data_IF_928856619518
#
_entry.id   IF_928856619518
#
_cell.length_a   1.000
_cell.length_b   1.000
_cell.length_c   1.000
_cell.angle_alpha   90.00
_cell.angle_beta   90.00
_cell.angle_gamma   90.00
#
_symmetry.space_group_name_H-M   'P 1'
#
loop_
_entity.id
_entity.type
_entity.pdbx_description
1 polymer ?
#
# COMPACT_ATOMS: atom_id res chain seq x y z
N UNK A 1 -2.08 -20.40 -4.99
CA UNK A 1 -0.66 -19.56 -5.16
C UNK A 1 -0.94 -18.54 -3.94
N UNK A 2 -0.11 -18.37 -3.00
CA UNK A 2 0.06 -17.76 -1.32
C UNK A 2 0.13 -15.88 -2.39
N UNK A 3 -1.12 -15.39 -2.21
CA UNK A 3 -1.09 -13.78 -2.93
C UNK A 3 -0.55 -13.16 -1.72
N UNK A 4 0.04 -12.15 -1.66
CA UNK A 4 0.35 -10.88 -0.89
C UNK A 4 -0.79 -10.40 -0.35
N UNK A 5 -1.33 -9.82 1.07
CA UNK A 5 -2.05 -9.04 1.48
C UNK A 5 -2.06 -7.99 0.88
N UNK A 6 -3.04 -6.74 0.71
CA UNK A 6 -2.69 -5.38 0.17
C UNK A 6 -1.76 -4.68 1.41
N UNK A 7 -1.31 -4.93 2.36
CA UNK A 7 -0.61 -4.62 3.56
C UNK A 7 0.63 -4.88 2.89
N UNK A 8 1.09 -6.14 2.63
CA UNK A 8 2.35 -6.84 1.93
C UNK A 8 2.76 -5.84 0.82
N UNK A 9 1.52 -5.90 0.05
CA UNK A 9 2.00 -5.46 -1.42
C UNK A 9 2.34 -4.19 -1.51
N UNK A 10 1.36 -3.01 -0.32
CA UNK A 10 1.67 -1.78 -0.07
C UNK A 10 3.15 -1.51 0.70
N UNK A 11 4.21 -2.29 1.57
CA UNK A 11 5.25 -2.39 1.72
C UNK A 11 5.98 -2.48 0.61
N UNK A 12 5.79 -3.76 0.27
CA UNK A 12 7.00 -3.70 -1.51
C UNK A 12 7.12 -3.01 -2.25
N UNK A 13 6.02 -2.45 -2.62
CA UNK A 13 5.62 -1.10 -3.65
C UNK A 13 6.63 0.18 -3.00
N UNK A 14 6.65 0.36 -1.87
CA UNK A 14 7.49 1.64 -1.20
C UNK A 14 8.57 1.15 -1.11
N UNK A 15 8.98 0.00 -0.56
CA UNK A 15 10.46 -1.09 -0.95
C UNK A 15 10.84 -0.72 -2.23
N UNK A 16 10.28 -0.66 -3.17
CA UNK A 16 11.01 -1.21 -4.46
C UNK A 16 10.94 0.62 -5.57
N UNK A 17 9.92 1.32 -4.84
CA UNK A 17 10.25 2.79 -5.01
C UNK A 17 11.12 3.37 -4.72
N UNK A 18 12.10 3.19 -3.66
CA UNK A 18 12.69 3.41 -2.56
C UNK A 18 14.05 2.82 -3.19
N UNK A 19 14.08 2.09 -3.59
CA UNK A 19 15.05 1.57 -4.23
C UNK A 19 15.74 2.05 -5.97
N UNK A 20 14.30 2.01 -6.37
CA UNK A 20 14.39 2.93 -7.66
C UNK A 20 14.88 4.49 -7.95
N UNK A 21 14.78 5.37 -6.53
CA UNK A 21 15.00 6.61 -6.53
C UNK A 21 16.66 6.72 -6.15
N UNK A 22 17.40 5.49 -5.75
CA UNK A 22 18.31 5.15 -5.01
C UNK A 22 19.59 4.56 -4.83
N UNK A 23 19.02 3.78 -6.25
CA UNK A 23 19.92 2.65 -6.39
C UNK A 23 21.26 3.35 -7.37
N UNK A 24 21.19 4.29 -8.02
CA UNK A 24 22.42 4.92 -8.01
C UNK A 24 23.39 6.03 -7.30
N UNK A 25 22.97 5.89 -6.10
CA UNK A 25 23.86 6.52 -4.94
C UNK A 25 24.73 5.53 -4.28
N UNK A 26 24.58 4.36 -4.21
CA UNK A 26 25.25 2.71 -3.43
C UNK A 26 24.48 2.08 -3.14
N UNK A 27 24.76 1.06 -2.56
CA UNK A 27 24.03 -0.34 -1.64
C UNK A 27 23.66 0.47 -0.47
N UNK A 28 24.48 1.20 0.39
CA UNK A 28 24.08 1.76 1.89
C UNK A 28 22.96 2.94 1.63
N UNK A 29 22.79 3.19 0.48
CA UNK A 29 21.61 4.43 0.34
C UNK A 29 20.36 3.50 0.14
N UNK A 30 19.98 2.37 0.11
CA UNK A 30 19.24 1.55 -0.23
C UNK A 30 18.39 1.17 1.12
N UNK A 31 19.41 1.61 2.18
CA UNK A 31 18.88 1.04 3.67
C UNK A 31 17.68 1.99 4.02
N UNK A 32 16.70 1.51 4.60
CA UNK A 32 15.36 2.49 4.90
C UNK A 32 14.93 1.80 6.51
N UNK A 33 15.09 2.99 7.17
CA UNK A 33 14.94 2.61 8.66
C UNK A 33 13.58 2.13 8.64
N UNK A 34 13.15 1.62 10.23
CA UNK A 34 11.72 1.59 10.37
C UNK A 34 10.81 2.74 10.55
N UNK A 35 11.41 3.57 10.92
CA UNK A 35 10.33 5.34 11.01
C UNK A 35 10.40 5.91 9.64
N UNK A 36 10.86 5.65 9.05
CA UNK A 36 10.98 6.31 7.42
C UNK A 36 10.29 5.35 6.91
N UNK A 37 10.23 4.09 6.75
CA UNK A 37 9.45 3.04 6.30
C UNK A 37 7.55 3.17 6.71
N UNK A 38 7.67 3.72 8.11
CA UNK A 38 6.51 3.96 8.84
C UNK A 38 5.58 5.42 8.03
N UNK A 39 6.67 6.22 7.83
CA UNK A 39 6.18 7.53 6.92
C UNK A 39 5.97 7.61 5.85
N UNK A 40 6.47 6.68 4.73
CA UNK A 40 6.20 6.31 3.83
C UNK A 40 5.27 5.81 3.40
N UNK A 41 4.58 4.82 4.36
CA UNK A 41 3.26 4.20 4.62
C UNK A 41 1.98 4.79 5.29
N UNK A 42 2.55 6.23 5.19
CA UNK A 42 1.98 7.07 5.53
C UNK A 42 1.10 6.60 7.32
N UNK A 43 2.06 6.07 8.02
CA UNK A 43 1.74 4.95 9.42
C UNK A 43 2.26 6.34 10.13
N UNK A 44 1.67 6.77 12.00
CA UNK A 44 2.48 6.68 12.87
C UNK A 44 3.66 6.34 12.95
N UNK A 45 3.70 4.96 13.22
CA UNK A 45 4.85 4.41 13.64
C UNK A 45 4.57 2.87 12.77
N UNK A 46 5.85 2.13 13.16
CA UNK A 46 6.00 0.77 12.47
C UNK A 46 5.99 0.16 13.97
N UNK A 47 4.73 -1.04 13.96
CA UNK A 47 5.02 -1.82 14.62
C UNK A 47 5.28 -2.93 14.35
N UNK A 48 5.89 -3.90 15.90
CA UNK A 48 6.10 -5.20 15.70
C UNK A 48 5.49 -6.10 14.89
N UNK A 49 3.68 -6.04 14.24
CA UNK A 49 3.62 -6.92 13.46
C UNK A 49 3.92 -6.73 11.72
N UNK A 50 4.61 -5.83 12.01
CA UNK A 50 5.37 -5.43 10.28
C UNK A 50 6.17 -6.41 10.00
N UNK A 51 6.73 -7.23 11.02
CA UNK A 51 8.20 -8.32 10.66
C UNK A 51 7.39 -9.50 10.48
N UNK A 52 6.35 -9.94 10.67
CA UNK A 52 5.54 -10.87 10.06
C UNK A 52 5.41 -10.64 8.74
N UNK A 53 4.37 -9.71 8.29
CA UNK A 53 4.53 -9.25 7.17
C UNK A 53 6.09 -9.29 6.01
N UNK A 54 7.17 -8.53 6.60
CA UNK A 54 8.46 -8.50 6.45
C UNK A 54 9.06 -9.94 5.74
N UNK A 55 8.78 -11.00 6.90
CA UNK A 55 8.96 -12.07 6.89
C UNK A 55 8.31 -13.20 5.48
N UNK A 56 6.52 -12.95 5.69
CA UNK A 56 6.07 -13.27 4.52
C UNK A 56 6.43 -12.38 3.14
N UNK A 57 6.81 -11.48 2.98
CA UNK A 57 7.43 -11.39 2.00
C UNK A 57 8.59 -11.26 1.64
N UNK A 58 9.68 -11.56 3.04
CA UNK A 58 10.97 -12.55 2.29
C UNK A 58 10.61 -13.59 1.77
N UNK A 59 9.93 -14.54 1.98
CA UNK A 59 8.95 -15.60 1.93
C UNK A 59 8.82 -15.49 0.07
N UNK A 60 8.15 -14.61 -0.15
CA UNK A 60 7.56 -14.27 -1.61
C UNK A 60 8.34 -14.40 -2.58
N UNK A 61 9.63 -13.09 -2.17
CA UNK A 61 10.50 -12.94 -2.88
C UNK A 61 11.20 -14.19 -3.09
N UNK A 62 11.76 -14.63 -2.30
CA UNK A 62 12.47 -16.48 -2.35
C UNK A 62 11.80 -17.35 -3.18
N UNK A 63 10.65 -17.16 -3.09
CA UNK A 63 10.08 -18.30 -4.37
C UNK A 63 9.88 -17.58 -5.79
N UNK A 64 9.39 -16.88 -5.82
CA UNK A 64 9.52 -15.92 -7.28
C UNK A 64 10.85 -15.07 -8.16
N UNK A 65 11.78 -15.51 -7.09
CA UNK A 65 13.40 -15.02 -7.63
C UNK A 65 13.25 -13.70 -7.74
N UNK A 66 12.90 -12.93 -6.67
CA UNK A 66 12.54 -11.15 -6.54
C UNK A 66 14.00 -11.41 -5.29
N UNK A 67 14.48 -9.98 -5.94
CA UNK A 67 15.32 -9.42 -4.71
C UNK A 67 15.03 -9.26 -3.75
N UNK A 68 15.63 -9.50 -2.38
CA UNK A 68 15.05 -9.86 -0.93
C UNK A 68 14.79 -8.71 -0.51
N UNK A 69 13.70 -7.53 -0.57
CA UNK A 69 13.64 -6.05 -0.47
C UNK A 69 13.65 -6.65 1.33
N UNK A 70 12.83 -7.06 1.77
CA UNK A 70 12.93 -7.13 3.22
C UNK A 70 14.04 -6.78 4.07
N UNK A 71 14.93 -7.27 3.51
CA UNK A 71 16.57 -7.19 4.55
C UNK A 71 16.96 -5.22 4.00
N UNK A 72 16.16 -4.48 3.54
CA UNK A 72 16.13 -3.14 3.75
C UNK A 72 15.80 -2.56 4.77
N UNK A 73 15.52 -2.90 5.35
CA UNK A 73 14.16 -2.35 6.78
C UNK A 73 15.00 -2.98 7.70
N UNK A 74 15.94 -1.85 8.46
CA UNK A 74 16.91 -1.65 9.20
C UNK A 74 16.46 -1.03 10.76
N UNK A 75 16.92 -1.43 11.96
CA UNK A 75 16.41 -1.12 13.36
C UNK A 75 17.51 0.03 13.30
N UNK A 76 17.04 1.37 13.90
CA UNK A 76 17.87 2.08 14.22
C UNK A 76 18.99 1.55 15.14
N UNK A 77 20.47 2.02 15.65
CA UNK A 77 21.11 1.66 16.34
C UNK A 77 21.32 0.36 16.02
N UNK A 78 21.25 -0.85 15.29
CA UNK A 78 21.58 -1.87 14.83
C UNK A 78 22.31 -1.83 13.72
N UNK A 79 21.92 -1.07 12.60
CA UNK A 79 22.47 -0.21 11.30
C UNK A 79 22.12 -1.90 10.34
N UNK A 80 21.53 -2.72 10.66
CA UNK A 80 21.09 -3.90 9.75
C UNK A 80 19.36 -4.61 10.38
N UNK A 81 18.94 -4.95 9.40
CA UNK A 81 18.24 -5.82 9.53
C UNK A 81 18.01 -6.52 11.23
N UNK A 82 16.79 -6.38 11.53
CA UNK A 82 16.18 -7.43 13.20
C UNK A 82 16.52 -8.70 12.57
N UNK A 83 17.03 -9.13 13.77
CA UNK A 83 17.61 -10.64 13.75
C UNK A 83 16.76 -11.63 13.44
N UNK A 84 15.12 -11.61 13.23
CA UNK A 84 14.31 -12.85 13.38
C UNK A 84 14.39 -12.90 11.41
N UNK A 85 13.81 -11.47 10.92
CA UNK A 85 13.88 -11.28 9.50
C UNK A 85 15.62 -11.47 8.87
N UNK A 86 16.61 -11.42 9.14
CA UNK A 86 17.83 -12.21 8.91
C UNK A 86 17.84 -13.74 9.29
N UNK A 87 17.67 -14.50 10.13
CA UNK A 87 17.66 -15.56 9.96
C UNK A 87 16.51 -15.91 9.24
N UNK A 88 15.29 -15.84 8.98
CA UNK A 88 14.32 -16.24 8.03
C UNK A 88 14.61 -16.14 6.78
N UNK A 89 15.25 -15.02 6.22
CA UNK A 89 15.80 -14.75 5.08
C UNK A 89 17.00 -15.75 4.84
N UNK A 90 17.86 -16.07 5.07
CA UNK A 90 19.12 -17.02 5.04
C UNK A 90 18.47 -18.57 5.68
N UNK A 91 17.66 -18.69 6.13
CA UNK A 91 17.08 -19.89 6.84
C UNK A 91 17.95 -20.60 7.65
N UNK A 92 18.73 -19.91 8.32
CA UNK A 92 20.04 -19.99 9.66
C UNK A 92 20.64 -19.37 10.22
N UNK A 93 21.14 -19.36 11.45
CA UNK A 93 21.64 -18.37 12.30
C UNK A 93 22.83 -18.56 11.86
N UNK A 94 23.74 -17.47 11.68
CA UNK A 94 24.95 -17.28 11.26
C UNK A 94 25.69 -16.92 12.71
N UNK A 95 26.96 -16.55 12.80
CA UNK A 95 27.87 -15.97 13.30
C UNK A 95 27.78 -14.20 12.91
N UNK A 96 27.99 -13.65 14.02
CA UNK A 96 28.31 -11.91 13.64
C UNK A 96 29.03 -11.52 12.53
N UNK A 97 30.55 -12.26 12.31
CA UNK A 97 31.48 -11.76 11.02
C UNK A 97 30.49 -12.48 9.60
N UNK A 98 30.14 -13.71 9.84
CA UNK A 98 29.24 -13.98 8.64
C UNK A 98 28.14 -13.50 8.16
N UNK A 99 27.52 -13.19 9.17
CA UNK A 99 26.29 -12.65 9.24
C UNK A 99 26.39 -10.69 8.23
N UNK A 100 27.66 -9.88 8.72
CA UNK A 100 27.62 -8.88 8.15
C UNK A 100 28.10 -8.81 6.97
N UNK A 101 28.97 -10.40 6.33
CA UNK A 101 29.43 -10.64 4.85
C UNK A 101 28.19 -10.58 4.24
N UNK A 102 27.31 -11.64 4.59
CA UNK A 102 25.91 -12.02 3.92
C UNK A 102 25.15 -10.87 3.52
N UNK A 103 25.27 -10.19 4.27
CA UNK A 103 23.84 -8.93 4.24
C UNK A 103 24.23 -8.07 3.21
N UNK A 104 25.90 -7.75 3.21
CA UNK A 104 26.49 -6.63 2.04
C UNK A 104 26.57 -7.48 1.04
N UNK A 105 26.81 -8.80 0.59
CA UNK A 105 26.34 -9.38 -0.11
C UNK A 105 24.75 -9.44 -1.09
N UNK A 106 23.93 -9.41 -0.22
CA UNK A 106 22.85 -9.31 -0.57
C UNK A 106 22.24 -7.69 -0.87
N UNK A 107 22.09 -7.25 0.26
CA UNK A 107 22.08 -5.56 -0.45
C UNK A 107 23.04 -5.26 -1.79
N UNK A 108 24.30 -5.59 -2.53
CA UNK A 108 25.09 -5.78 -3.80
C UNK A 108 24.40 -6.33 -4.80
N UNK A 109 23.73 -7.14 -4.61
CA UNK A 109 22.67 -7.98 -5.26
C UNK A 109 21.48 -7.10 -5.55
N UNK A 110 20.84 -6.64 -4.30
CA UNK A 110 19.92 -5.75 -4.89
C UNK A 110 20.06 -4.53 -5.57
N UNK A 111 21.39 -3.78 -5.32
CA UNK A 111 21.26 -2.32 -6.28
C UNK A 111 21.40 -2.99 -7.69
N UNK A 112 22.31 -4.17 -7.98
CA UNK A 112 22.60 -5.25 -9.02
C UNK A 112 21.39 -5.44 -10.41
N UNK A 113 19.63 -6.03 -9.38
CA UNK A 113 19.44 -5.79 -10.02
C UNK A 113 18.54 -5.39 -10.89
N UNK A 114 17.92 -6.21 -12.36
CA UNK A 114 17.93 -5.29 -13.40
C UNK A 114 16.65 -4.16 -13.71
N UNK A 115 16.89 -3.49 -14.18
CA UNK A 115 15.41 -2.70 -14.53
C UNK A 115 14.32 -3.27 -15.10
N UNK A 116 14.11 -4.63 -15.40
CA UNK A 116 13.15 -5.17 -16.01
C UNK A 116 12.72 -5.87 -14.85
N UNK A 117 13.42 -6.89 -13.98
CA UNK A 117 13.00 -7.34 -12.80
C UNK A 117 12.18 -6.95 -11.63
N UNK A 118 12.74 -5.40 -11.51
CA UNK A 118 12.05 -4.67 -10.59
C UNK A 118 10.88 -4.42 -11.08
N UNK A 119 10.90 -3.89 -12.78
CA UNK A 119 9.30 -3.36 -13.13
C UNK A 119 8.43 -4.29 -13.13
N UNK A 120 8.79 -6.03 -13.44
CA UNK A 120 8.05 -7.04 -13.56
C UNK A 120 7.62 -7.44 -11.69
N UNK A 121 8.42 -7.07 -10.99
CA UNK A 121 8.00 -7.51 -9.21
C UNK A 121 7.28 -5.96 -8.73
N UNK A 122 7.22 -4.62 -9.62
CA UNK A 122 6.21 -3.78 -9.15
C UNK A 122 4.85 -3.70 -10.07
N UNK A 123 5.01 -4.74 -11.06
CA UNK A 123 3.66 -5.34 -11.50
C UNK A 123 3.30 -6.28 -11.03
N UNK A 124 3.48 -7.03 -10.61
CA UNK A 124 2.92 -8.37 -9.57
C UNK A 124 2.59 -7.82 -8.41
N UNK A 125 3.22 -7.09 -7.90
CA UNK A 125 2.88 -6.45 -6.31
C UNK A 125 1.49 -4.76 -6.01
N UNK A 126 1.50 -4.88 -7.75
CA UNK A 126 0.57 -3.31 -7.67
C UNK A 126 -0.46 -4.00 -6.92
N UNK A 127 -1.21 -2.88 -6.14
CA UNK A 127 -2.50 -2.83 -6.03
C UNK A 127 -3.93 -3.39 -7.18
N UNK A 128 -4.73 -3.45 -6.50
CA UNK A 128 -5.84 -4.05 -7.35
C UNK A 128 -6.32 -2.39 -7.92
N UNK A 129 -6.71 -2.54 -9.24
CA UNK A 129 -6.90 -0.72 -9.45
C UNK A 129 -8.48 -1.44 -8.78
N UNK A 130 -8.61 0.06 -8.08
CA UNK A 130 -10.04 0.30 -7.66
C UNK A 130 -10.71 0.48 -8.60
N UNK A 131 -11.92 -0.96 -9.20
CA UNK A 131 -12.81 -0.51 -10.22
C UNK A 131 -13.25 0.83 -9.64
N UNK A 132 -13.49 1.74 -10.37
CA UNK A 132 -14.35 3.01 -10.24
C UNK A 132 -15.53 2.65 -9.76
N UNK A 133 -15.75 2.36 -8.70
CA UNK A 133 -17.51 2.38 -7.94
C UNK A 133 -18.35 3.04 -8.95
N UNK A 134 -18.97 1.87 -9.65
CA UNK A 134 -20.09 2.34 -10.83
C UNK A 134 -20.88 3.55 -10.10
N UNK A 135 -20.67 4.53 -10.39
CA UNK A 135 -21.76 6.02 -9.95
C UNK A 135 -22.98 5.34 -10.58
N UNK A 136 -23.78 4.39 -8.94
CA UNK A 136 -25.07 4.71 -9.70
C UNK A 136 -25.70 6.01 -10.08
N UNK A 137 -25.84 6.63 -11.70
CA UNK A 137 -26.44 7.27 -12.20
C UNK A 137 -27.73 7.17 -11.30
N UNK A 138 -27.88 7.91 -10.81
CA UNK A 138 -29.78 8.46 -10.30
C UNK A 138 -30.64 8.90 -11.46
N UNK A 139 -30.61 7.87 -12.42
CA UNK A 139 -31.56 8.23 -13.35
C UNK A 139 -32.92 8.86 -13.14
N UNK A 140 -33.11 9.83 -12.96
CA UNK A 140 -34.01 10.95 -12.86
C UNK A 140 -35.32 10.10 -13.49
N UNK A 141 -36.23 9.73 -12.56
CA UNK A 141 -37.79 8.63 -13.40
C UNK A 141 -38.39 10.35 -12.68
N UNK A 142 -38.93 10.61 -14.04
CA UNK A 142 -39.97 11.88 -13.92
C UNK A 142 -41.22 11.18 -13.94
N UNK A 143 -41.75 11.14 -12.92
CA UNK A 143 -43.21 10.89 -12.68
C UNK A 143 -43.94 11.83 -12.07
N UNK A 144 -44.90 12.95 -12.72
CA UNK A 144 -46.04 13.73 -12.63
C UNK A 144 -46.70 12.47 -11.11
N UNK A 145 -47.01 13.26 -10.43
CA UNK A 145 -48.44 13.36 -9.69
C UNK A 145 -48.50 14.65 -8.46
N UNK A 146 -49.40 15.22 -8.92
CA UNK A 146 -49.61 16.20 -7.80
C UNK A 146 -50.57 15.48 -6.64
N UNK A 147 -49.98 15.83 -5.41
CA UNK A 147 -50.13 15.29 -4.07
C UNK A 147 -50.04 17.04 -3.35
N UNK A 148 -51.56 17.25 -3.11
CA UNK A 148 -51.88 18.11 -1.93
C UNK A 148 -50.81 18.35 -0.65
N UNK A 149 -50.28 19.32 0.03
CA UNK A 149 -50.36 19.15 1.34
C UNK A 149 -51.61 19.25 2.19
N UNK A 150 -51.87 18.33 2.96
CA UNK A 150 -52.75 18.29 3.88
C UNK A 150 -52.65 17.95 5.27
N UNK A 151 -53.03 18.88 6.23
CA UNK A 151 -53.01 18.48 7.72
C UNK A 151 -53.79 17.06 8.02
N UNK A 152 -53.39 17.22 9.44
CA UNK A 152 -54.23 16.12 10.04
C UNK A 152 -55.94 15.80 10.17
N UNK A 153 -56.41 16.86 9.56
CA UNK A 153 -58.03 16.42 8.88
C UNK A 153 -58.21 16.20 7.21
N UNK A 154 -57.52 15.85 6.39
CA UNK A 154 -57.80 15.61 5.32
C UNK A 154 -59.09 16.71 4.46
N UNK A 155 -58.73 17.80 4.02
CA UNK A 155 -59.59 18.56 3.56
C UNK A 155 -58.72 19.12 2.01
N UNK A 156 -59.34 18.96 0.55
CA UNK A 156 -58.15 19.72 -0.03
C UNK A 156 -58.33 21.17 -0.64
N UNK A 157 -57.63 22.13 0.07
CA UNK A 157 -57.54 23.43 -0.81
C UNK A 157 -57.53 23.66 -2.50
N UNK A 158 -58.55 24.04 -2.86
CA UNK A 158 -59.17 24.50 -4.46
C UNK A 158 -58.07 25.54 -4.79
N UNK A 159 -57.98 26.03 -6.26
CA UNK A 159 -57.17 26.92 -6.59
C UNK A 159 -57.51 27.91 -7.31
N UNK A 160 -57.03 29.17 -6.93
CA UNK A 160 -56.99 30.35 -7.43
C UNK A 160 -58.29 30.58 -9.07
N UNK A 161 -58.53 31.94 -9.47
CA UNK A 161 -57.84 32.90 -9.73
C UNK A 161 -59.16 34.22 -9.75
N UNK A 162 -58.31 34.93 -8.97
CA UNK A 162 -58.04 36.45 -10.02
C UNK A 162 -57.49 37.73 -9.44
N UNK A 163 -56.68 38.07 -10.22
CA UNK A 163 -55.97 39.39 -10.46
C UNK A 163 -57.16 40.51 -10.04
N UNK A 164 -56.66 42.00 -9.24
CA UNK A 164 -56.90 43.48 -9.43
C UNK A 164 -55.66 44.25 -9.20
N UNK A 165 -55.00 44.78 -10.27
CA UNK A 165 -54.03 45.93 -10.19
C UNK A 165 -54.79 46.98 -9.02
N UNK A 166 -53.90 48.11 -8.78
CA UNK A 166 -54.09 49.68 -8.39
C UNK A 166 -53.28 49.98 -7.06
N UNK A 167 -52.50 51.38 -7.13
CA UNK A 167 -51.76 51.66 -7.90
C UNK A 167 -50.85 52.51 -7.17
#
# INVERSE_FOLDING_TARGET
METLTDSQKQIATVLIDWVAARREEGAESLLIDEGELAHELGASSWKRSYLDDLNILCAYCDRMGYPTISLLVVVPGLNRPERALFAHAFKTTLPAAEATKRWNDELKKIAKTKKTTWAEFKNNVAPAEEEPAKRKRSTTAKGNKAGKATDKKGTPLSKNPLNSSRA
#
